data_IF_945814839355
#
_entry.id   IF_945814839355
#
_cell.length_a   1.000
_cell.length_b   1.000
_cell.length_c   1.000
_cell.angle_alpha   90.00
_cell.angle_beta   90.00
_cell.angle_gamma   90.00
#
_symmetry.space_group_name_H-M   'P 1'
#
loop_
_entity.id
_entity.type
_entity.pdbx_description
1 polymer ?
#
# COMPACT_ATOMS: atom_id res chain seq x y z
N UNK A 1 26.90 19.91 -1.15
CA UNK A 1 27.06 18.60 -1.11
C UNK A 1 26.78 17.60 0.60
N UNK A 2 26.95 18.71 1.59
CA UNK A 2 25.99 18.15 2.87
C UNK A 2 25.16 17.80 3.29
N UNK A 3 24.22 18.34 2.52
CA UNK A 3 22.83 18.24 2.67
C UNK A 3 21.82 16.94 2.36
N UNK A 4 22.49 16.00 1.04
CA UNK A 4 22.09 14.93 1.26
C UNK A 4 22.57 13.21 1.74
N UNK A 5 23.60 14.01 2.70
CA UNK A 5 23.91 13.03 3.35
C UNK A 5 23.30 12.82 4.69
N UNK A 6 22.64 14.59 5.63
CA UNK A 6 21.74 14.33 6.32
C UNK A 6 20.11 13.18 6.45
N UNK A 7 19.78 13.34 5.00
CA UNK A 7 18.39 12.90 4.82
C UNK A 7 18.26 11.42 4.48
N UNK A 8 19.72 10.70 4.26
CA UNK A 8 19.99 9.24 4.03
C UNK A 8 20.49 9.08 5.45
N UNK A 9 20.63 9.25 6.63
CA UNK A 9 21.29 9.19 8.04
C UNK A 9 19.42 9.33 8.58
N UNK A 10 18.62 10.44 8.04
CA UNK A 10 17.30 10.25 8.73
C UNK A 10 16.47 9.18 8.04
N UNK A 11 16.23 8.56 7.03
CA UNK A 11 15.75 7.50 6.56
C UNK A 11 16.08 6.07 6.64
N UNK A 12 17.19 5.68 7.35
CA UNK A 12 17.91 4.50 8.59
C UNK A 12 17.37 4.69 9.89
N UNK A 13 16.98 5.67 10.48
CA UNK A 13 16.79 5.97 11.72
C UNK A 13 15.15 5.82 11.99
N UNK A 14 13.86 6.10 10.97
CA UNK A 14 12.79 5.72 11.28
C UNK A 14 12.68 4.16 11.47
N UNK A 15 13.04 3.51 10.83
CA UNK A 15 13.47 1.65 11.43
C UNK A 15 13.30 1.52 12.54
N UNK A 16 14.08 2.85 13.72
CA UNK A 16 14.48 2.52 15.29
C UNK A 16 13.41 2.93 16.51
N UNK A 17 12.51 4.13 16.02
CA UNK A 17 11.13 4.80 16.61
C UNK A 17 10.33 3.73 17.01
N UNK A 18 10.06 2.73 17.68
CA UNK A 18 9.05 1.82 17.85
C UNK A 18 9.40 0.68 18.59
N UNK A 19 9.99 0.96 19.51
CA UNK A 19 10.42 -0.46 20.85
C UNK A 19 9.67 0.15 21.82
N UNK A 20 8.50 0.24 22.47
CA UNK A 20 7.90 -0.37 23.83
C UNK A 20 8.44 -2.09 24.38
N UNK A 21 8.80 -2.29 25.17
CA UNK A 21 9.27 -3.42 25.58
C UNK A 21 7.73 -4.59 25.88
N UNK A 22 7.77 -5.75 25.24
CA UNK A 22 7.14 -6.89 25.80
C UNK A 22 7.79 -8.12 25.44
N UNK A 23 7.67 -8.92 26.13
CA UNK A 23 8.94 -10.18 25.92
C UNK A 23 9.85 -10.85 24.81
N UNK A 24 10.41 -11.48 25.16
CA UNK A 24 11.42 -12.08 23.86
C UNK A 24 10.62 -13.15 23.70
N UNK A 25 10.23 -13.95 22.61
CA UNK A 25 10.07 -14.89 21.73
C UNK A 25 11.58 -15.39 21.21
N UNK A 26 11.87 -16.34 20.76
CA UNK A 26 13.62 -16.69 20.22
C UNK A 26 13.47 -16.16 18.98
N UNK A 27 14.82 -16.21 18.59
CA UNK A 27 15.11 -15.48 17.48
C UNK A 27 15.00 -16.30 15.87
N UNK A 28 13.96 -15.87 15.08
CA UNK A 28 13.89 -16.39 13.75
C UNK A 28 14.89 -15.47 13.00
N UNK A 29 16.03 -16.27 12.96
CA UNK A 29 16.78 -15.32 11.65
C UNK A 29 16.20 -15.75 10.02
N UNK A 30 15.08 -14.69 10.19
CA UNK A 30 14.02 -14.59 8.75
C UNK A 30 14.30 -13.19 8.57
N UNK A 31 14.53 -12.90 7.71
CA UNK A 31 14.73 -11.40 6.96
C UNK A 31 13.53 -10.30 7.17
N UNK A 32 13.46 -10.07 8.10
CA UNK A 32 12.25 -8.81 8.13
C UNK A 32 11.32 -8.73 7.70
N UNK A 33 10.15 -9.45 7.71
CA UNK A 33 8.69 -9.65 6.55
C UNK A 33 8.75 -8.23 6.64
N UNK A 34 8.94 -7.79 5.46
CA UNK A 34 9.10 -6.75 5.07
C UNK A 34 7.75 -6.14 4.87
N UNK A 35 6.86 -5.18 5.79
CA UNK A 35 5.72 -5.13 6.02
C UNK A 35 5.33 -4.57 4.78
N UNK A 36 4.06 -4.94 3.47
CA UNK A 36 3.50 -4.82 2.38
C UNK A 36 2.02 -3.88 2.74
N UNK A 37 2.61 -2.54 3.49
CA UNK A 37 1.41 -1.84 3.48
C UNK A 37 1.44 -0.49 3.50
N UNK A 38 0.55 0.28 3.08
CA UNK A 38 0.39 1.53 2.49
C UNK A 38 0.90 2.70 4.60
N UNK A 39 0.44 2.34 5.29
CA UNK A 39 0.97 2.91 6.92
C UNK A 39 2.22 2.35 7.15
N UNK A 40 3.19 1.24 7.08
CA UNK A 40 4.21 0.99 7.46
C UNK A 40 4.83 0.08 6.09
N UNK A 41 6.07 0.47 5.82
CA UNK A 41 7.19 -0.01 4.31
C UNK A 41 6.87 0.67 3.02
N UNK A 42 7.77 -0.29 2.10
CA UNK A 42 8.12 0.06 1.13
C UNK A 42 6.97 0.87 -0.33
N UNK A 43 5.57 0.07 0.33
CA UNK A 43 4.66 0.14 -0.38
C UNK A 43 4.58 2.17 -0.23
N UNK A 44 3.94 2.36 0.84
CA UNK A 44 3.68 3.84 1.12
C UNK A 44 4.78 4.74 1.01
N UNK A 45 6.03 4.49 0.85
CA UNK A 45 7.24 5.36 0.45
C UNK A 45 7.17 5.63 -0.97
N UNK A 46 7.06 4.56 -1.89
CA UNK A 46 6.90 4.39 -3.28
C UNK A 46 5.47 5.02 -4.13
N UNK A 47 4.70 5.42 -3.19
CA UNK A 47 3.30 6.14 -3.40
C UNK A 47 4.12 7.25 -3.36
N UNK A 48 4.53 8.17 -2.21
CA UNK A 48 5.34 9.10 -1.58
C UNK A 48 6.24 9.47 -2.34
N UNK A 49 7.27 9.02 -3.45
CA UNK A 49 8.11 9.37 -3.89
C UNK A 49 7.64 9.27 -5.98
N UNK A 50 6.28 8.65 -6.03
CA UNK A 50 5.88 9.09 -7.04
C UNK A 50 5.16 10.64 -7.48
N UNK A 51 4.28 10.38 -6.27
CA UNK A 51 3.68 11.99 -5.98
C UNK A 51 4.59 13.29 -5.74
N UNK A 52 6.35 12.96 -5.52
CA UNK A 52 6.94 13.94 -5.07
C UNK A 52 7.65 13.83 -6.52
N UNK A 53 7.80 13.82 -7.46
CA UNK A 53 8.79 12.98 -9.13
C UNK A 53 9.01 14.24 -9.55
N UNK A 54 8.67 15.67 -9.22
CA UNK A 54 9.55 16.95 -9.57
C UNK A 54 10.48 17.03 -8.87
N UNK A 55 11.87 16.91 -9.48
CA UNK A 55 12.75 17.25 -9.30
C UNK A 55 13.78 15.94 -8.43
N UNK A 56 13.02 14.72 -8.53
CA UNK A 56 13.65 13.84 -8.24
C UNK A 56 14.55 13.03 -9.11
N UNK A 57 15.27 11.94 -8.64
CA UNK A 57 15.87 10.95 -9.28
C UNK A 57 15.07 9.93 -9.81
N UNK A 58 14.25 10.25 -11.11
CA UNK A 58 13.89 9.46 -11.71
C UNK A 58 13.94 7.94 -11.99
N UNK A 59 15.29 7.52 -12.09
CA UNK A 59 15.73 6.00 -12.68
C UNK A 59 15.35 5.57 -10.76
N UNK A 60 15.91 6.34 -9.67
CA UNK A 60 15.65 5.19 -8.51
C UNK A 60 13.93 5.31 -8.20
N UNK A 61 12.82 6.09 -9.03
CA UNK A 61 11.89 6.37 -8.20
C UNK A 61 11.32 5.01 -8.76
N UNK A 62 11.59 5.24 -10.72
CA UNK A 62 10.90 4.06 -11.31
C UNK A 62 11.04 2.52 -10.64
N UNK A 63 12.83 2.47 -10.98
CA UNK A 63 13.27 1.20 -9.69
C UNK A 63 12.69 0.38 -8.16
N UNK A 64 12.27 2.00 -7.70
CA UNK A 64 11.40 1.57 -6.64
C UNK A 64 10.08 1.09 -6.52
N UNK A 65 9.47 1.70 -7.37
CA UNK A 65 7.65 1.71 -7.57
C UNK A 65 7.77 -0.10 -8.44
N UNK A 66 8.67 -0.23 -9.40
CA UNK A 66 8.60 -1.73 -9.58
C UNK A 66 9.08 -2.53 -8.95
N UNK A 67 10.02 -1.53 -7.51
CA UNK A 67 10.72 -3.29 -7.02
C UNK A 67 9.03 -3.56 -6.33
N UNK A 68 8.24 -2.56 -5.59
CA UNK A 68 7.42 -2.77 -5.20
C UNK A 68 6.07 -3.56 -5.87
N UNK A 69 5.69 -2.94 -6.61
CA UNK A 69 4.61 -3.99 -7.27
C UNK A 69 4.78 -4.96 -7.58
N UNK A 70 6.35 -5.59 -8.25
CA UNK A 70 6.89 -7.10 -7.98
C UNK A 70 6.67 -7.78 -6.41
N UNK A 71 7.03 -7.09 -5.73
CA UNK A 71 6.74 -7.71 -4.01
C UNK A 71 5.60 -7.91 -3.90
N UNK A 72 4.52 -6.84 -4.01
CA UNK A 72 2.85 -7.25 -3.97
C UNK A 72 2.09 -8.34 -4.59
N UNK A 73 2.74 -8.24 -6.19
CA UNK A 73 2.31 -9.00 -6.90
C UNK A 73 2.74 -10.93 -7.29
N UNK A 74 4.15 -10.97 -5.96
CA UNK A 74 4.43 -12.18 -5.66
C UNK A 74 4.16 -12.72 -4.67
N UNK A 75 3.68 -11.73 -3.44
CA UNK A 75 3.38 -12.03 -2.04
C UNK A 75 2.00 -12.67 -1.88
N UNK A 76 1.65 -13.57 -0.91
CA UNK A 76 0.44 -13.96 -0.84
C UNK A 76 -0.49 -12.98 -0.27
N UNK A 77 -1.98 -13.05 -0.47
CA UNK A 77 -2.84 -12.14 0.13
C UNK A 77 -2.82 -11.84 1.76
N UNK A 78 -2.87 -10.69 1.51
CA UNK A 78 -3.24 -10.56 3.06
C UNK A 78 -4.72 -10.82 4.16
N UNK A 79 -4.81 -10.42 5.42
CA UNK A 79 -5.35 -11.37 6.34
C UNK A 79 -6.73 -10.48 5.82
N UNK A 80 -6.50 -9.05 6.05
CA UNK A 80 -7.44 -8.42 5.95
C UNK A 80 -7.25 -7.70 4.80
N UNK A 81 -8.33 -7.16 4.22
CA UNK A 81 -8.98 -6.61 2.87
C UNK A 81 -9.06 -5.32 3.25
N UNK A 82 -8.94 -4.37 4.57
CA UNK A 82 -8.70 -2.73 4.67
C UNK A 82 -7.93 -1.97 3.90
N UNK A 83 -8.07 -0.19 4.11
CA UNK A 83 -7.01 0.13 2.70
C UNK A 83 -5.74 0.19 3.42
N UNK A 84 -5.58 0.96 4.88
CA UNK A 84 -4.15 0.74 5.77
C UNK A 84 -3.40 -0.12 5.39
N UNK A 85 -3.45 -1.50 5.61
CA UNK A 85 -2.53 -2.72 5.48
C UNK A 85 -3.15 -4.35 4.80
N UNK A 86 -3.99 -4.06 3.76
CA UNK A 86 -4.78 -4.77 3.72
C UNK A 86 -4.84 -4.85 2.02
N UNK A 87 -5.82 -6.14 1.33
CA UNK A 87 -5.32 -6.13 0.22
C UNK A 87 -6.11 -5.31 -1.09
N UNK A 88 -7.02 -4.56 -0.35
CA UNK A 88 -7.79 -3.09 -1.00
C UNK A 88 -6.19 -2.22 -1.21
N UNK A 89 -5.80 -2.18 -0.34
CA UNK A 89 -5.00 -0.55 -0.23
C UNK A 89 -3.58 -1.52 -0.91
N UNK A 90 -3.15 -2.32 -0.87
CA UNK A 90 -2.41 -2.70 -2.02
C UNK A 90 -2.54 -2.77 -3.65
N UNK A 91 -4.02 -3.33 -3.53
CA UNK A 91 -4.32 -2.96 -5.11
C UNK A 91 -4.73 -1.37 -5.43
N UNK A 92 -5.04 -0.71 -4.69
CA UNK A 92 -5.12 0.89 -4.86
C UNK A 92 -3.78 1.32 -5.42
N UNK A 93 -2.87 0.85 -4.40
CA UNK A 93 -1.37 1.15 -4.67
C UNK A 93 -1.01 0.74 -5.69
N UNK A 94 -1.09 -0.26 -6.23
CA UNK A 94 -0.29 -1.02 -7.68
C UNK A 94 -0.85 -0.34 -8.67
N UNK A 95 -2.41 0.31 -9.50
CA UNK A 95 -2.95 0.90 -9.41
C UNK A 95 -2.58 2.16 -9.86
N UNK A 96 -2.48 3.40 -8.58
CA UNK A 96 -2.40 4.20 -8.33
C UNK A 96 -0.47 4.66 -9.01
N UNK A 97 0.55 3.44 -8.47
CA UNK A 97 1.36 3.29 -8.95
C UNK A 97 1.99 3.02 -10.38
N UNK A 98 1.13 2.76 -11.13
CA UNK A 98 1.32 1.71 -12.52
C UNK A 98 0.87 3.01 -13.41
N UNK A 99 1.44 3.30 -14.38
CA UNK A 99 0.99 4.49 -15.63
C UNK A 99 -0.06 3.70 -16.38
N UNK A 100 -0.87 4.63 -17.14
CA UNK A 100 -1.95 4.11 -18.29
C UNK A 100 -1.61 3.33 -19.09
N UNK A 101 -0.80 2.81 -19.71
CA UNK A 101 -0.45 2.26 -20.50
C UNK A 101 0.22 0.42 -19.52
N UNK A 102 0.45 0.41 -19.33
CA UNK A 102 0.76 -0.79 -18.06
C UNK A 102 -0.34 -1.25 -16.94
N UNK A 103 -1.25 -0.55 -17.13
CA UNK A 103 -2.23 -0.48 -15.98
C UNK A 103 -3.33 -2.02 -16.56
N UNK A 104 -3.28 -2.37 -17.76
CA UNK A 104 -4.31 -3.40 -17.92
C UNK A 104 -3.93 -5.08 -17.86
N UNK A 105 -2.14 -4.80 -18.11
CA UNK A 105 -2.23 -6.66 -17.80
C UNK A 105 -1.98 -6.86 -16.26
N UNK A 106 -0.75 -6.49 -15.26
CA UNK A 106 -0.23 -6.76 -14.29
C UNK A 106 -1.34 -6.43 -13.11
N UNK A 107 -2.02 -5.25 -13.21
CA UNK A 107 -3.28 -5.11 -12.07
C UNK A 107 -4.10 -5.85 -11.92
N UNK A 108 -4.68 -6.69 -13.31
CA UNK A 108 -5.70 -7.52 -13.75
C UNK A 108 -5.34 -8.85 -12.94
N UNK A 109 -3.89 -9.30 -12.29
CA UNK A 109 -3.62 -10.55 -11.68
C UNK A 109 -3.88 -10.11 -10.67
N UNK A 110 -3.39 -9.72 -9.63
CA UNK A 110 -3.57 -9.10 -8.29
C UNK A 110 -4.82 -8.94 -7.74
N UNK A 111 -5.64 -8.29 -8.81
CA UNK A 111 -7.42 -7.52 -8.78
C UNK A 111 -8.20 -8.80 -8.79
N UNK A 112 -8.06 -9.95 -9.94
CA UNK A 112 -8.50 -11.60 -9.99
C UNK A 112 -8.49 -12.21 -8.87
N UNK A 113 -7.59 -12.09 -8.33
CA UNK A 113 -7.31 -12.66 -7.03
C UNK A 113 -7.81 -12.28 -5.50
N UNK A 114 -8.07 -10.85 -5.60
CA UNK A 114 -8.67 -9.81 -4.43
C UNK A 114 -10.05 -10.22 -4.88
N UNK A 115 -10.28 -9.79 -5.53
CA UNK A 115 -12.09 -9.99 -6.01
C UNK A 115 -12.45 -11.17 -5.94
N UNK A 116 -11.72 -12.22 -6.33
CA UNK A 116 -12.05 -13.71 -6.17
C UNK A 116 -12.54 -14.35 -4.84
N UNK A 117 -11.52 -13.83 -3.70
CA UNK A 117 -11.20 -14.04 -2.30
C UNK A 117 -12.42 -13.52 -1.79
N UNK A 118 -12.79 -11.93 -1.96
CA UNK A 118 -13.64 -11.19 -1.39
C UNK A 118 -15.29 -11.79 -1.51
N UNK A 119 -15.27 -12.33 -3.37
CA UNK A 119 -16.84 -12.84 -3.68
C UNK A 119 -16.93 -13.98 -2.76
N UNK A 120 -15.97 -14.77 -2.46
CA UNK A 120 -15.98 -16.20 -1.60
C UNK A 120 -16.43 -16.08 0.00
N UNK A 121 -15.41 -14.85 0.70
CA UNK A 121 -15.37 -15.31 1.57
C UNK A 121 -16.22 -13.61 2.76
N UNK A 122 -16.30 -13.08 1.71
CA UNK A 122 -16.76 -11.45 2.40
C UNK A 122 -15.28 -10.48 2.73
N UNK A 123 -15.82 -9.40 2.65
CA UNK A 123 -14.69 -8.73 3.04
C UNK A 123 -14.15 -8.83 4.53
N UNK A 124 -12.76 -8.70 4.87
CA UNK A 124 -12.60 -8.41 6.33
C UNK A 124 -11.80 -7.03 6.92
N UNK A 125 -12.13 -7.10 8.08
CA UNK A 125 -11.50 -5.39 8.40
C UNK A 125 -10.06 -5.76 8.98
N UNK A 126 -9.66 -4.57 9.09
CA UNK A 126 -8.15 -4.62 9.43
C UNK A 126 -7.73 -4.53 11.34
N UNK A 127 -8.59 -4.64 12.02
CA UNK A 127 -8.72 -4.70 13.34
C UNK A 127 -9.43 -5.95 13.74
N UNK A 128 -8.04 -6.92 13.40
CA UNK A 128 -8.27 -8.62 13.81
C UNK A 128 -9.39 -8.54 13.27
N UNK A 129 -9.76 -8.52 11.94
CA UNK A 129 -11.68 -9.08 11.39
C UNK A 129 -12.68 -7.92 12.70
N UNK A 130 -12.77 -7.62 13.48
CA UNK A 130 -13.60 -6.96 13.87
C UNK A 130 -14.43 -5.75 12.84
N UNK A 131 -15.44 -5.77 12.79
CA UNK A 131 -16.06 -5.26 12.36
C UNK A 131 -16.12 -4.08 12.60
N UNK A 132 -15.77 -2.94 11.78
CA UNK A 132 -16.03 -1.53 12.52
C UNK A 132 -16.66 -0.48 11.00
N UNK A 133 -17.07 0.50 11.00
CA UNK A 133 -17.55 1.49 9.94
C UNK A 133 -16.39 2.64 9.08
N UNK A 134 -15.15 2.30 10.21
CA UNK A 134 -14.05 3.04 10.03
C UNK A 134 -13.27 2.99 8.19
N UNK A 135 -12.84 4.41 7.89
CA UNK A 135 -12.07 4.34 6.62
C UNK A 135 -10.33 3.72 6.13
N UNK A 136 -9.99 3.77 7.50
CA UNK A 136 -8.68 2.58 6.70
C UNK A 136 -8.95 1.13 6.72
N UNK A 137 -9.64 1.01 7.96
CA UNK A 137 -9.40 -0.67 8.95
C UNK A 137 -10.98 -0.88 8.31
N UNK A 138 -12.02 -0.42 8.21
CA UNK A 138 -13.21 -1.11 8.28
C UNK A 138 -14.14 -1.36 7.09
N UNK A 139 -15.63 -1.07 6.85
CA UNK A 139 -16.26 -1.25 6.31
C UNK A 139 -16.60 0.07 5.02
N UNK A 140 -16.56 1.23 5.67
CA UNK A 140 -16.72 2.38 4.59
C UNK A 140 -15.61 2.38 4.23
N UNK A 141 -14.20 2.38 3.91
CA UNK A 141 -13.04 2.07 3.62
C UNK A 141 -12.77 1.18 2.41
N UNK A 142 -13.12 -0.03 3.05
CA UNK A 142 -13.46 -1.23 1.98
C UNK A 142 -14.29 -0.89 0.52
N UNK A 143 -15.57 -0.56 1.12
CA UNK A 143 -16.42 0.35 0.06
C UNK A 143 -15.96 1.69 -0.80
N UNK A 144 -15.59 1.92 -0.51
CA UNK A 144 -15.21 2.99 -1.07
C UNK A 144 -13.95 2.47 -2.23
N UNK A 145 -12.98 1.47 -1.90
CA UNK A 145 -11.72 1.16 -2.27
C UNK A 145 -12.61 0.33 -3.49
N UNK A 146 -13.98 -0.36 -3.29
CA UNK A 146 -14.60 -1.17 -4.18
C UNK A 146 -14.93 -0.34 -5.59
N UNK A 147 -15.77 0.49 -4.69
CA UNK A 147 -16.20 1.85 -5.94
C UNK A 147 -14.95 2.53 -6.52
N UNK A 148 -13.88 3.15 -6.27
CA UNK A 148 -12.80 3.47 -6.52
C UNK A 148 -11.96 2.29 -7.57
N UNK A 149 -12.50 1.27 -7.77
CA UNK A 149 -11.64 -0.14 -8.78
C UNK A 149 -13.11 -0.28 -9.86
N UNK A 150 -14.28 0.26 -9.79
CA UNK A 150 -15.37 0.00 -10.27
C UNK A 150 -15.15 1.66 -11.50
N UNK A 151 -15.21 2.33 -10.69
CA UNK A 151 -15.61 3.73 -11.05
C UNK A 151 -14.28 4.87 -10.67
N UNK A 152 -13.21 4.32 -11.58
CA UNK A 152 -11.43 5.02 -11.15
C UNK A 152 -11.44 6.45 -11.53
N UNK A 153 -12.28 7.16 -12.56
CA UNK A 153 -12.49 8.45 -12.46
C UNK A 153 -13.40 9.43 -11.74
N UNK A 154 -14.28 8.47 -11.01
CA UNK A 154 -15.40 9.31 -10.49
C UNK A 154 -15.12 9.45 -9.15
N UNK A 155 -14.44 8.02 -8.25
CA UNK A 155 -14.13 8.22 -6.68
C UNK A 155 -12.51 8.58 -6.43
N UNK A 156 -12.31 9.36 -5.76
CA UNK A 156 -11.11 9.57 -5.59
C UNK A 156 -10.56 8.57 -4.53
N UNK A 157 -8.84 8.35 -5.33
CA UNK A 157 -7.70 7.64 -4.38
C UNK A 157 -7.77 8.27 -2.78
N UNK A 158 -7.78 7.72 -1.80
CA UNK A 158 -7.90 8.03 -0.53
C UNK A 158 -6.34 7.76 -0.12
N UNK A 159 -5.69 7.30 -0.71
CA UNK A 159 -4.48 6.81 -0.67
C UNK A 159 -3.22 8.31 -0.91
N UNK A 160 -3.81 8.62 -1.80
CA UNK A 160 -2.74 10.46 -2.19
C UNK A 160 -3.92 11.03 -1.96
N UNK A 161 -4.96 10.96 -1.30
CA UNK A 161 -5.64 12.62 -0.88
C UNK A 161 -6.20 13.16 -1.89
N UNK A 162 -6.80 12.29 -2.85
CA UNK A 162 -6.72 13.04 -4.36
C UNK A 162 -8.51 13.95 -4.04
N UNK A 163 -8.56 15.29 -4.52
CA UNK A 163 -9.65 15.73 -4.23
C UNK A 163 -10.77 14.94 -4.71
N UNK A 164 -11.67 15.47 -3.93
CA UNK A 164 -13.34 15.14 -4.45
C UNK A 164 -13.07 16.19 -5.99
N UNK A 165 -13.83 15.23 -7.09
CA UNK A 165 -14.04 15.97 -8.32
C UNK A 165 -15.48 16.95 -8.03
N UNK A 166 -15.40 18.50 -8.39
CA UNK A 166 -17.02 19.02 -8.15
C UNK A 166 -17.84 18.43 -9.37
N UNK A 167 -18.50 17.86 -8.65
CA UNK A 167 -20.35 17.57 -9.69
C UNK A 167 -20.30 18.30 -10.82
#
# INVERSE_FOLDING_TARGET
MAGLELAERELTDIGRIGRSSSARAPDHAGAAASQLAWCHGKPGVALALKAASKGGDKRKIDATVSAVISAINSSPLERSDCICHGNLGNLLLVRELMDDELRAGISSGLERKVVRRISRHGVVCGNFGLETAGLMEGLAGMGLALLKLAEPARIPNVLILEPASAG
#
